data_IF_713698069853
#
_entry.id   IF_713698069853
#
_cell.length_a   1.000
_cell.length_b   1.000
_cell.length_c   1.000
_cell.angle_alpha   90.00
_cell.angle_beta   90.00
_cell.angle_gamma   90.00
#
_symmetry.space_group_name_H-M   'P 1'
#
loop_
_entity.id
_entity.type
_entity.pdbx_description
1 polymer ?
#
# COMPACT_ATOMS: atom_id res chain seq x y z
N UNK A 1 1.08 -29.18 10.49
CA UNK A 1 0.83 -27.42 10.68
C UNK A 1 1.73 -27.13 9.08
N UNK A 2 0.82 -26.30 8.54
CA UNK A 2 1.20 -25.44 6.87
C UNK A 2 1.52 -24.47 7.22
N UNK A 3 2.40 -24.23 6.68
CA UNK A 3 3.55 -22.53 6.66
C UNK A 3 4.44 -22.77 5.63
N UNK A 4 4.65 -21.20 4.94
CA UNK A 4 5.59 -21.03 3.70
C UNK A 4 7.19 -21.50 4.30
N UNK A 5 7.18 -22.29 3.97
CA UNK A 5 9.09 -23.20 4.44
C UNK A 5 9.99 -22.26 2.86
N UNK A 6 11.17 -22.16 3.32
CA UNK A 6 12.25 -21.48 2.39
C UNK A 6 12.65 -22.28 1.36
N UNK A 7 11.78 -23.20 1.27
CA UNK A 7 12.69 -24.59 0.02
C UNK A 7 11.60 -24.66 -1.28
N UNK A 8 10.49 -23.98 -0.96
CA UNK A 8 9.43 -23.38 -1.66
C UNK A 8 10.10 -22.67 -3.05
N UNK A 9 9.08 -22.98 -4.11
CA UNK A 9 9.61 -22.16 -5.60
C UNK A 9 9.31 -21.17 -5.27
N UNK A 10 7.85 -20.60 -5.03
CA UNK A 10 7.09 -19.60 -4.96
C UNK A 10 7.92 -18.52 -3.54
N UNK A 11 8.19 -19.22 -2.80
CA UNK A 11 8.98 -18.41 -1.79
C UNK A 11 9.85 -17.77 -2.09
N UNK A 12 10.99 -18.31 -2.78
CA UNK A 12 12.24 -18.03 -3.19
C UNK A 12 11.85 -17.02 -3.84
N UNK A 13 10.69 -17.04 -4.97
CA UNK A 13 10.75 -15.82 -6.03
C UNK A 13 10.26 -15.16 -4.98
N UNK A 14 9.38 -14.88 -4.55
CA UNK A 14 8.85 -13.47 -3.63
C UNK A 14 9.96 -13.12 -3.12
N UNK A 15 10.84 -13.92 -2.39
CA UNK A 15 11.95 -13.14 -1.47
C UNK A 15 13.22 -12.14 -2.74
N UNK A 16 13.12 -13.15 -3.41
CA UNK A 16 14.18 -12.36 -4.63
C UNK A 16 13.81 -11.05 -5.36
N UNK A 17 12.36 -11.15 -5.54
CA UNK A 17 11.32 -9.94 -6.55
C UNK A 17 11.36 -8.72 -4.55
N UNK A 18 11.36 -9.14 -3.64
CA UNK A 18 11.43 -8.29 -2.33
C UNK A 18 12.68 -7.51 -2.51
N UNK A 19 14.14 -8.18 -2.56
CA UNK A 19 15.19 -8.04 -2.60
C UNK A 19 15.32 -7.27 -3.74
N UNK A 20 15.15 -7.16 -4.55
CA UNK A 20 15.18 -6.92 -5.80
C UNK A 20 14.65 -5.24 -5.99
N UNK A 21 13.18 -4.99 -5.33
CA UNK A 21 12.56 -4.08 -5.04
C UNK A 21 13.21 -3.36 -4.15
N UNK A 22 13.47 -3.77 -2.84
CA UNK A 22 14.32 -3.08 -2.12
C UNK A 22 15.79 -2.39 -2.05
N UNK A 23 16.20 -3.07 -3.15
CA UNK A 23 17.80 -2.66 -3.75
C UNK A 23 17.63 -1.25 -4.46
N UNK A 24 16.44 -1.68 -5.61
CA UNK A 24 15.85 -0.19 -6.46
C UNK A 24 15.57 0.72 -6.01
N UNK A 25 14.92 0.38 -4.59
CA UNK A 25 13.92 1.91 -3.94
C UNK A 25 14.85 2.58 -3.37
N UNK A 26 15.94 1.71 -2.57
CA UNK A 26 17.23 2.32 -1.83
C UNK A 26 18.01 3.42 -2.75
N UNK A 27 18.24 2.38 -3.93
CA UNK A 27 19.25 3.46 -4.92
C UNK A 27 18.58 4.04 -5.46
N UNK A 28 17.18 4.53 -5.53
CA UNK A 28 16.31 5.57 -6.01
C UNK A 28 16.33 6.73 -4.84
N UNK A 29 16.23 6.08 -3.48
CA UNK A 29 16.40 7.49 -2.50
C UNK A 29 17.59 7.76 -2.18
N UNK A 30 18.35 6.82 -2.11
CA UNK A 30 19.77 7.85 -2.43
C UNK A 30 20.61 8.83 -3.45
N UNK A 31 19.96 8.07 -4.84
CA UNK A 31 20.11 9.16 -5.76
C UNK A 31 19.10 10.78 -5.39
N UNK A 32 18.01 10.34 -5.18
CA UNK A 32 17.44 11.57 -4.82
C UNK A 32 17.99 12.53 -3.44
N UNK A 33 18.32 11.80 -2.39
CA UNK A 33 19.01 12.35 -1.09
C UNK A 33 20.08 13.38 -1.56
N UNK A 34 21.27 12.52 -2.67
CA UNK A 34 22.38 13.16 -3.30
C UNK A 34 21.76 14.37 -3.92
N UNK A 35 20.84 14.08 -4.52
CA UNK A 35 20.79 15.49 -5.97
C UNK A 35 19.30 16.35 -5.21
N UNK A 36 19.63 16.13 -4.04
CA UNK A 36 18.12 16.93 -3.17
C UNK A 36 17.82 18.27 -3.63
N UNK A 37 19.52 18.69 -3.91
CA UNK A 37 19.30 20.47 -3.86
C UNK A 37 18.96 20.56 -5.58
N UNK A 38 18.63 19.76 -6.75
CA UNK A 38 18.52 20.17 -7.68
C UNK A 38 16.87 20.31 -8.17
N UNK A 39 16.97 21.34 -9.21
CA UNK A 39 15.34 21.51 -9.74
C UNK A 39 14.34 20.48 -9.79
N UNK A 40 15.03 19.51 -10.41
CA UNK A 40 14.53 18.35 -10.74
C UNK A 40 13.64 17.75 -10.07
N UNK A 41 14.38 17.33 -8.21
CA UNK A 41 13.68 16.77 -7.05
C UNK A 41 12.64 17.32 -6.49
N UNK A 42 13.31 18.92 -6.43
CA UNK A 42 12.42 19.95 -5.98
C UNK A 42 11.12 20.25 -6.34
N UNK A 43 10.77 19.83 -8.11
CA UNK A 43 9.90 20.26 -9.17
C UNK A 43 8.79 18.81 -8.93
N UNK A 44 9.57 17.62 -8.67
CA UNK A 44 8.92 16.61 -8.39
C UNK A 44 8.00 16.26 -7.78
N UNK A 45 8.73 16.79 -6.48
CA UNK A 45 8.05 16.75 -5.46
C UNK A 45 8.02 16.63 -3.91
N UNK A 46 10.04 16.68 -4.08
CA UNK A 46 10.96 17.38 -3.17
C UNK A 46 10.58 15.91 -2.27
N UNK A 47 10.02 17.01 -0.47
CA UNK A 47 10.20 16.06 0.67
C UNK A 47 8.98 14.68 0.48
N UNK A 48 8.37 15.10 -0.54
CA UNK A 48 6.69 13.94 -0.74
C UNK A 48 7.44 13.07 -1.43
N UNK A 49 8.36 13.08 -1.76
CA UNK A 49 9.14 11.49 -2.69
C UNK A 49 9.65 10.87 -1.47
N UNK A 50 10.08 11.63 -0.51
CA UNK A 50 10.73 10.75 0.71
C UNK A 50 10.23 9.83 1.18
N UNK A 51 8.70 10.57 1.43
CA UNK A 51 8.13 10.12 2.23
C UNK A 51 7.01 8.96 1.72
N UNK A 52 7.31 9.07 0.45
CA UNK A 52 6.66 7.88 -0.65
C UNK A 52 7.44 6.29 -0.53
N UNK A 53 8.99 6.39 -0.73
CA UNK A 53 9.74 5.72 -0.42
C UNK A 53 10.39 5.40 0.56
N UNK A 54 10.35 5.99 1.57
CA UNK A 54 10.38 5.46 2.78
C UNK A 54 9.12 4.15 3.78
N UNK A 55 8.31 4.21 3.36
CA UNK A 55 7.01 3.42 3.46
C UNK A 55 7.29 2.02 2.35
N UNK A 56 7.56 2.35 1.71
CA UNK A 56 7.52 1.36 0.38
C UNK A 56 9.00 0.84 0.62
N UNK A 57 10.12 0.78 1.58
CA UNK A 57 11.20 0.43 1.57
C UNK A 57 10.83 -0.56 2.77
N UNK A 58 10.18 -0.03 3.71
CA UNK A 58 9.61 -0.61 5.15
C UNK A 58 8.86 -2.02 4.62
N UNK A 59 7.84 -2.00 3.66
CA UNK A 59 7.05 -2.49 3.13
C UNK A 59 7.95 -3.86 2.45
N UNK A 60 9.07 -3.84 1.78
CA UNK A 60 9.55 -4.15 1.44
C UNK A 60 10.54 -5.65 2.00
N UNK A 61 10.58 -4.75 3.19
CA UNK A 61 11.63 -5.28 4.01
C UNK A 61 10.22 -6.60 4.95
N UNK A 62 8.94 -6.04 5.15
CA UNK A 62 8.03 -6.75 5.76
C UNK A 62 7.62 -8.15 5.19
N UNK A 63 7.70 -8.05 3.68
CA UNK A 63 7.57 -9.15 2.38
C UNK A 63 8.56 -10.42 3.04
N UNK A 64 9.31 -10.84 3.63
CA UNK A 64 9.72 -11.86 3.74
C UNK A 64 9.85 -12.34 5.80
N UNK A 65 9.25 -11.46 6.14
CA UNK A 65 8.36 -11.52 7.53
C UNK A 65 7.26 -12.67 7.35
N UNK A 66 6.62 -12.80 6.18
CA UNK A 66 5.53 -13.43 5.57
C UNK A 66 5.75 -14.86 5.41
N UNK A 67 7.56 -15.39 5.45
CA UNK A 67 7.66 -16.76 5.39
C UNK A 67 8.04 -17.29 7.00
N UNK A 68 7.55 -18.32 6.83
CA UNK A 68 7.38 -18.95 8.78
C UNK A 68 6.75 -19.08 9.69
N UNK A 69 7.25 -19.61 10.81
CA UNK A 69 5.81 -19.69 11.63
C UNK A 69 5.46 -18.26 12.53
N UNK A 70 3.76 -18.27 12.44
CA UNK A 70 3.65 -16.80 12.49
C UNK A 70 3.60 -16.97 14.06
N UNK A 71 4.47 -16.47 14.08
CA UNK A 71 4.57 -15.48 15.68
C UNK A 71 3.71 -14.50 15.98
N UNK A 72 3.45 -14.04 17.34
CA UNK A 72 2.45 -12.86 17.88
C UNK A 72 3.05 -11.63 16.83
N UNK A 73 4.32 -11.57 17.08
CA UNK A 73 5.11 -10.38 16.57
C UNK A 73 5.02 -10.59 15.03
N UNK A 74 4.91 -11.61 14.12
CA UNK A 74 4.88 -11.21 13.09
C UNK A 74 3.28 -11.20 12.58
N UNK A 75 2.21 -11.64 13.24
CA UNK A 75 0.70 -11.39 13.10
C UNK A 75 0.37 -10.05 13.17
N UNK A 76 1.02 -9.24 14.29
CA UNK A 76 1.44 -7.76 14.27
C UNK A 76 1.81 -7.02 13.53
N UNK A 77 3.05 -7.18 12.87
CA UNK A 77 3.42 -6.77 11.58
C UNK A 77 3.14 -6.69 10.61
N UNK A 78 2.16 -8.11 10.22
CA UNK A 78 1.43 -7.98 9.17
C UNK A 78 -0.15 -7.50 9.18
N UNK A 79 -0.54 -6.99 10.10
CA UNK A 79 -1.99 -6.52 10.09
C UNK A 79 -1.97 -5.24 10.66
N UNK A 80 -0.66 -4.43 10.70
CA UNK A 80 -0.46 -3.17 11.18
C UNK A 80 0.79 -2.32 10.43
N UNK A 81 1.84 -2.92 10.26
CA UNK A 81 2.90 -2.36 9.87
C UNK A 81 2.74 -2.47 8.32
N UNK A 82 2.31 -3.59 7.76
CA UNK A 82 2.37 -4.01 5.96
C UNK A 82 1.05 -3.08 5.56
N UNK A 83 0.32 -2.82 6.17
CA UNK A 83 -1.12 -2.09 5.69
C UNK A 83 -1.12 -0.62 5.63
N UNK A 84 -0.58 -0.13 6.94
CA UNK A 84 -0.13 1.12 7.36
C UNK A 84 0.90 1.90 6.30
N UNK A 85 1.66 1.23 5.88
CA UNK A 85 2.48 1.37 4.64
C UNK A 85 2.41 1.71 2.92
N UNK A 86 1.07 0.46 2.93
CA UNK A 86 0.57 0.42 1.66
C UNK A 86 -0.36 1.83 1.55
N UNK A 87 -1.19 2.39 2.73
CA UNK A 87 -2.23 3.59 2.87
C UNK A 87 -1.38 4.44 2.33
N UNK A 88 0.19 4.52 3.43
CA UNK A 88 0.65 5.97 3.08
C UNK A 88 1.32 5.92 2.25
N UNK A 89 1.81 5.05 1.26
CA UNK A 89 1.89 5.10 -0.36
C UNK A 89 1.37 5.45 -1.55
N UNK A 90 -0.11 4.75 -1.15
CA UNK A 90 -1.72 5.31 -2.23
C UNK A 90 -1.46 6.85 -1.53
N UNK A 91 -1.90 6.81 -0.58
CA UNK A 91 -2.26 7.99 0.01
C UNK A 91 -1.22 9.07 -0.79
N UNK A 92 0.20 9.36 -0.94
CA UNK A 92 1.30 10.33 -1.64
C UNK A 92 1.08 10.29 -2.75
N UNK A 93 0.42 9.27 -3.82
CA UNK A 93 0.55 8.74 -5.22
C UNK A 93 -0.67 9.53 -5.15
N UNK A 94 -2.03 9.41 -4.50
CA UNK A 94 -3.32 9.83 -4.98
C UNK A 94 -3.44 11.49 -4.72
N UNK A 95 -2.52 12.35 -3.37
CA UNK A 95 -2.27 13.30 -3.59
C UNK A 95 -1.50 14.08 -4.54
N UNK A 96 -0.49 13.31 -4.97
CA UNK A 96 0.38 13.50 -5.97
C UNK A 96 -0.49 13.94 -7.50
N UNK A 97 -1.42 13.02 -7.56
CA UNK A 97 -2.09 12.95 -8.85
C UNK A 97 -3.28 14.13 -8.37
N UNK A 98 -3.59 14.85 -6.96
CA UNK A 98 -4.38 15.78 -7.18
C UNK A 98 -4.02 16.74 -6.80
N UNK A 99 -2.83 17.11 -6.75
CA UNK A 99 -2.10 18.26 -7.06
C UNK A 99 -2.07 18.91 -8.45
N UNK A 100 -1.13 17.78 -9.49
CA UNK A 100 -1.03 18.26 -10.50
C UNK A 100 -2.66 18.37 -11.15
N UNK A 101 -3.85 17.60 -11.01
CA UNK A 101 -4.63 18.50 -11.44
C UNK A 101 -5.47 19.43 -11.43
N UNK A 102 -4.96 19.83 -9.77
CA UNK A 102 -5.06 21.25 -8.80
C UNK A 102 -4.77 22.07 -9.71
N UNK A 103 -3.14 22.57 -9.92
CA UNK A 103 -2.45 23.07 -10.22
C UNK A 103 -2.65 23.35 -11.75
N UNK A 104 -3.50 22.59 -12.59
CA UNK A 104 -3.42 22.93 -14.33
C UNK A 104 -4.70 23.17 -14.27
N UNK A 105 -5.73 22.61 -13.44
CA UNK A 105 -7.49 23.04 -13.88
C UNK A 105 -8.15 23.86 -13.26
N UNK A 106 -7.69 23.77 -11.82
CA UNK A 106 -8.49 24.60 -10.15
C UNK A 106 -7.70 25.97 -9.99
N UNK A 107 -6.84 25.93 -10.26
CA UNK A 107 -5.74 26.84 -9.30
C UNK A 107 -6.32 28.42 -10.55
N UNK A 108 -6.50 28.04 -11.81
CA UNK A 108 -7.02 29.12 -12.94
C UNK A 108 -8.90 29.47 -12.27
N UNK A 109 -9.59 28.59 -11.87
CA UNK A 109 -11.12 29.09 -11.43
C UNK A 109 -10.91 29.13 -10.26
N UNK A 110 -10.21 28.79 -9.13
CA UNK A 110 -9.91 28.92 -7.56
C UNK A 110 -8.75 29.28 -6.84
N UNK A 111 -8.22 30.73 -7.03
CA UNK A 111 -6.89 30.92 -6.65
C UNK A 111 -6.56 31.32 -5.12
N UNK A 112 -7.87 31.41 -4.81
CA UNK A 112 -7.97 31.80 -3.43
C UNK A 112 -7.94 30.49 -2.48
N UNK A 113 -8.75 29.16 -3.17
CA UNK A 113 -8.52 27.96 -2.24
C UNK A 113 -7.02 27.49 -2.57
N UNK A 114 -6.31 27.73 -3.69
CA UNK A 114 -4.94 27.33 -3.95
C UNK A 114 -3.71 27.90 -3.31
N UNK A 115 -4.21 28.92 -3.14
CA UNK A 115 -3.35 29.86 -1.93
C UNK A 115 -3.07 29.29 -0.52
N UNK A 116 -4.49 29.08 -0.13
CA UNK A 116 -5.08 27.97 1.78
C UNK A 116 -4.33 26.77 1.32
N UNK A 117 -4.46 25.78 0.32
CA UNK A 117 -4.26 24.64 0.64
C UNK A 117 -2.18 24.85 0.62
N UNK A 118 -1.77 25.59 -0.39
CA UNK A 118 -0.21 25.45 -0.67
C UNK A 118 0.37 26.25 0.91
N UNK A 119 -0.67 27.03 1.19
CA UNK A 119 -0.05 28.50 2.58
C UNK A 119 -0.04 26.53 3.90
N UNK A 120 -1.26 25.65 4.22
CA UNK A 120 -1.46 25.20 5.21
C UNK A 120 -0.58 23.21 4.90
N UNK A 121 0.04 23.62 3.71
CA UNK A 121 0.68 22.40 3.68
C UNK A 121 -0.47 21.11 3.73
N UNK A 122 -1.16 21.29 2.33
CA UNK A 122 -2.08 20.44 2.63
C UNK A 122 -1.77 18.98 1.61
N UNK A 123 -0.79 18.85 1.21
CA UNK A 123 -0.11 17.26 0.75
C UNK A 123 -0.19 16.38 2.01
N UNK A 124 0.30 17.10 2.95
CA UNK A 124 0.92 16.82 4.30
C UNK A 124 -0.25 16.27 4.80
N UNK A 125 -1.06 17.26 5.00
CA UNK A 125 -2.37 17.58 5.95
C UNK A 125 -3.34 16.28 5.57
N UNK A 126 -3.28 16.02 4.11
CA UNK A 126 -4.24 14.50 3.54
C UNK A 126 -3.67 13.54 4.08
N UNK A 127 -1.98 13.09 3.78
CA UNK A 127 -1.70 11.77 4.08
C UNK A 127 -1.47 11.41 5.36
N UNK A 128 -1.39 12.76 6.45
CA UNK A 128 -1.57 12.35 7.59
C UNK A 128 -3.31 12.04 8.22
N UNK A 129 -4.49 13.15 7.34
CA UNK A 129 -5.92 12.63 7.68
C UNK A 129 -5.90 10.78 7.77
N UNK A 130 -5.60 10.67 6.16
CA UNK A 130 -5.94 9.28 5.60
C UNK A 130 -4.90 8.25 6.49
N UNK A 131 -4.05 8.48 7.26
CA UNK A 131 -2.89 7.46 8.10
C UNK A 131 -3.91 7.61 9.23
N UNK A 132 -4.00 8.97 10.29
CA UNK A 132 -4.88 8.45 11.19
C UNK A 132 -5.99 7.57 11.09
N UNK A 133 -6.92 7.48 9.84
CA UNK A 133 -7.67 7.11 9.64
C UNK A 133 -7.89 5.87 9.48
N UNK A 134 -6.62 5.32 8.94
CA UNK A 134 -6.15 3.94 9.12
C UNK A 134 -5.62 3.12 10.08
N UNK A 135 -4.86 4.03 10.67
CA UNK A 135 -4.73 3.74 12.09
C UNK A 135 -5.83 3.67 12.98
N UNK A 136 -7.07 4.09 13.03
CA UNK A 136 -8.19 4.00 14.04
C UNK A 136 -9.25 2.90 13.43
N UNK A 137 -8.82 2.58 12.34
CA UNK A 137 -9.85 1.12 11.40
C UNK A 137 -8.89 0.13 11.78
N UNK A 138 -7.27 -0.03 11.63
CA UNK A 138 -6.56 -1.09 12.44
C UNK A 138 -6.90 -1.09 14.07
N UNK A 139 -6.73 -0.29 14.57
CA UNK A 139 -6.74 -0.58 16.01
C UNK A 139 -8.21 -0.81 16.30
N UNK A 140 -9.30 -0.27 15.60
CA UNK A 140 -10.53 -0.66 16.36
C UNK A 140 -10.83 -1.78 15.49
N UNK A 141 -10.03 -2.56 14.70
CA UNK A 141 -10.20 -3.75 14.33
C UNK A 141 -9.19 -5.00 15.07
N UNK A 142 -8.08 -4.66 15.69
CA UNK A 142 -7.64 -5.09 16.96
C UNK A 142 -8.41 -5.25 18.46
N UNK A 143 -8.81 -3.90 18.84
CA UNK A 143 -9.80 -4.16 19.71
C UNK A 143 -10.96 -5.23 19.90
N UNK A 144 -11.82 -5.32 18.40
CA UNK A 144 -12.54 -6.22 18.37
C UNK A 144 -12.30 -7.74 18.25
N UNK A 145 -11.01 -7.78 17.51
CA UNK A 145 -10.10 -9.43 17.53
C UNK A 145 -9.39 -10.12 18.33
N UNK A 146 -9.20 -10.90 18.81
CA UNK A 146 -8.16 -11.06 20.01
C UNK A 146 -7.02 -11.42 18.92
N UNK A 147 -6.01 -10.58 19.73
CA UNK A 147 -4.54 -10.51 19.09
C UNK A 147 -3.61 -11.94 18.98
N UNK A 148 -4.79 -12.94 19.68
CA UNK A 148 -4.24 -14.30 20.05
C UNK A 148 -3.78 -15.15 18.69
N UNK A 149 -2.73 -15.76 18.25
CA UNK A 149 -2.72 -16.71 17.13
C UNK A 149 -3.91 -17.53 17.49
N UNK A 150 -4.78 -18.01 16.63
CA UNK A 150 -6.34 -18.83 17.35
C UNK A 150 -5.83 -20.17 15.68
N UNK A 151 -5.69 -21.08 16.28
CA UNK A 151 -5.37 -22.12 15.17
C UNK A 151 -6.30 -22.78 14.44
N UNK A 152 -6.54 -22.83 13.45
CA UNK A 152 -7.97 -23.73 13.02
C UNK A 152 -8.03 -24.62 11.91
N UNK A 153 -8.15 -25.75 11.99
CA UNK A 153 -8.48 -26.77 11.34
C UNK A 153 -8.97 -26.26 10.04
N UNK A 154 -8.32 -27.02 9.04
CA UNK A 154 -8.37 -27.10 7.57
C UNK A 154 -9.63 -27.56 7.26
N UNK A 155 -10.86 -26.70 6.65
CA UNK A 155 -11.79 -26.97 5.95
C UNK A 155 -11.72 -28.21 5.42
N UNK A 156 -11.14 -28.66 4.53
CA UNK A 156 -10.43 -30.06 3.46
C UNK A 156 -10.04 -31.15 4.44
N UNK A 157 -9.14 -30.95 6.07
CA UNK A 157 -8.56 -31.45 5.90
C UNK A 157 -8.58 -31.46 7.68
N UNK A 158 -9.10 -32.07 8.51
CA UNK A 158 -9.09 -32.09 10.12
C UNK A 158 -7.91 -32.52 10.32
N UNK A 159 -6.76 -33.06 9.55
CA UNK A 159 -5.13 -32.87 10.25
C UNK A 159 -4.43 -31.83 10.06
N UNK A 160 -5.02 -31.10 9.14
CA UNK A 160 -4.31 -29.81 8.69
C UNK A 160 -4.46 -28.60 9.61
N UNK A 161 -4.18 -28.02 10.92
CA UNK A 161 -4.25 -27.10 11.42
C UNK A 161 -3.34 -25.54 10.68
N UNK A 162 -4.74 -24.74 10.31
CA UNK A 162 -3.79 -23.57 9.60
C UNK A 162 -3.69 -22.33 11.04
N UNK A 163 -2.46 -22.18 10.82
CA UNK A 163 -2.59 -20.88 12.49
C UNK A 163 -2.52 -19.60 11.92
N UNK A 164 -4.20 -19.24 12.17
CA UNK A 164 -4.33 -18.26 10.70
C UNK A 164 -4.71 -16.85 12.56
N UNK A 165 -4.23 -15.50 12.17
CA UNK A 165 -4.23 -14.49 12.68
C UNK A 165 -5.38 -13.26 12.40
N UNK A 166 -6.33 -14.38 11.81
CA UNK A 166 -8.09 -13.45 11.99
C UNK A 166 -8.61 -14.30 11.82
N UNK A 167 -10.05 -14.20 12.83
CA UNK A 167 -10.91 -15.42 13.11
C UNK A 167 -12.26 -15.05 11.93
N UNK A 168 -12.29 -13.46 12.20
CA UNK A 168 -12.88 -13.06 10.88
C UNK A 168 -12.06 -12.69 9.30
N UNK A 169 -11.69 -13.23 9.29
CA UNK A 169 -10.85 -13.04 7.47
C UNK A 169 -11.70 -12.19 6.66
N UNK A 170 -13.30 -12.36 6.27
CA UNK A 170 -13.92 -11.57 4.98
C UNK A 170 -14.15 -10.08 5.57
N UNK A 171 -14.67 -10.34 6.60
CA UNK A 171 -15.16 -8.73 7.30
C UNK A 171 -13.72 -7.57 7.67
N UNK A 172 -13.21 -8.47 8.22
CA UNK A 172 -11.75 -7.77 8.88
C UNK A 172 -10.85 -7.27 7.41
N UNK A 173 -10.60 -8.33 6.59
CA UNK A 173 -10.17 -7.93 5.17
C UNK A 173 -10.61 -6.67 4.56
N UNK A 174 -11.73 -6.71 4.54
CA UNK A 174 -12.75 -6.04 3.61
C UNK A 174 -12.80 -4.55 4.08
N UNK A 175 -12.63 -4.57 5.69
CA UNK A 175 -13.13 -3.05 6.08
C UNK A 175 -11.63 -2.66 5.96
N UNK A 176 -10.28 -3.50 6.17
CA UNK A 176 -9.10 -2.98 6.13
C UNK A 176 -8.57 -2.20 4.93
N UNK A 177 -9.33 -3.00 3.95
CA UNK A 177 -9.13 -2.34 2.17
C UNK A 177 -9.54 -1.65 1.98
N UNK A 178 -10.95 -1.38 2.18
CA UNK A 178 -12.11 -0.38 1.67
C UNK A 178 -11.54 1.08 1.35
N UNK A 179 -10.21 1.88 2.79
CA UNK A 179 -9.77 2.58 2.43
C UNK A 179 -8.91 2.82 0.89
N UNK A 180 -7.96 1.48 0.88
CA UNK A 180 -7.24 1.70 0.01
C UNK A 180 -7.76 1.76 -1.07
N UNK A 181 -8.90 0.85 -1.21
CA UNK A 181 -9.80 1.14 -2.60
C UNK A 181 -10.29 2.44 -3.11
N UNK A 182 -11.24 2.78 -2.06
CA UNK A 182 -11.42 4.32 -2.42
C UNK A 182 -10.74 5.03 -2.25
N UNK A 183 -8.80 5.40 -2.40
CA UNK A 183 -7.98 5.61 -2.75
C UNK A 183 -7.65 5.29 -3.81
N UNK A 184 -7.14 4.59 -4.45
CA UNK A 184 -6.88 4.11 -5.75
C UNK A 184 -7.87 4.41 -7.27
N UNK A 185 -8.82 4.37 -6.27
CA UNK A 185 -10.15 4.69 -7.73
C UNK A 185 -10.08 6.57 -7.29
N UNK A 186 -10.26 7.22 -6.35
CA UNK A 186 -9.52 8.54 -6.13
C UNK A 186 -8.55 9.00 -7.63
N UNK A 187 -7.18 8.35 -6.89
CA UNK A 187 -5.95 8.58 -7.30
C UNK A 187 -5.80 8.54 -8.77
N UNK A 188 -6.62 7.05 -9.42
CA UNK A 188 -7.29 6.95 -10.74
C UNK A 188 -8.28 7.86 -11.50
N UNK A 189 -8.67 8.47 -10.68
CA UNK A 189 -10.08 9.83 -11.47
C UNK A 189 -8.81 11.12 -11.64
N UNK A 190 -8.35 11.78 -10.68
CA UNK A 190 -7.47 11.99 -10.68
C UNK A 190 -5.97 12.57 -11.76
N UNK A 191 -5.81 11.22 -11.94
CA UNK A 191 -4.50 10.58 -12.85
C UNK A 191 -5.17 10.88 -14.56
N UNK A 192 -6.26 10.07 -14.72
CA UNK A 192 -7.15 10.30 -15.56
C UNK A 192 -7.57 11.57 -16.48
N UNK A 193 -7.72 12.66 -15.42
CA UNK A 193 -8.46 14.00 -15.63
C UNK A 193 -6.88 14.57 -16.14
N UNK A 194 -5.62 14.10 -15.66
CA UNK A 194 -4.49 14.83 -15.68
C UNK A 194 -3.99 14.15 -16.80
N UNK A 195 -4.39 13.67 -17.62
CA UNK A 195 -4.47 13.10 -19.20
C UNK A 195 -4.71 14.17 -20.09
N UNK A 196 -5.40 15.86 -20.13
CA UNK A 196 -5.50 16.45 -20.84
C UNK A 196 -4.53 17.42 -20.76
N UNK A 197 -3.62 17.62 -20.23
CA UNK A 197 -2.41 18.67 -19.87
C UNK A 197 -1.43 18.55 -20.87
N UNK A 198 -1.03 20.22 -21.23
CA UNK A 198 -0.13 20.33 -21.93
C UNK A 198 1.72 19.69 -21.88
N UNK A 199 2.11 19.47 -20.33
CA UNK A 199 3.44 19.65 -19.93
C UNK A 199 3.79 17.98 -19.42
N UNK A 200 4.94 17.53 -20.10
CA UNK A 200 5.80 16.61 -20.11
C UNK A 200 5.06 15.36 -19.63
N UNK A 201 4.56 14.48 -20.65
CA UNK A 201 3.64 13.74 -20.60
C UNK A 201 3.41 11.92 -20.42
N UNK A 202 4.42 11.78 -19.40
CA UNK A 202 4.90 10.73 -19.26
C UNK A 202 4.55 10.03 -17.32
N UNK A 203 4.89 10.79 -16.71
CA UNK A 203 4.15 11.04 -15.62
C UNK A 203 2.96 10.45 -15.12
N UNK A 204 2.23 11.32 -15.71
CA UNK A 204 0.60 11.13 -15.43
C UNK A 204 0.03 9.84 -16.16
N UNK A 205 0.90 9.17 -17.24
CA UNK A 205 0.58 7.73 -17.63
C UNK A 205 1.08 6.65 -16.84
N UNK A 206 2.28 7.31 -16.45
CA UNK A 206 3.00 5.98 -15.25
C UNK A 206 1.61 5.92 -14.00
N UNK A 207 1.49 7.05 -13.54
CA UNK A 207 0.96 6.90 -12.23
C UNK A 207 -0.79 6.34 -12.61
N UNK A 208 -1.25 6.59 -13.32
CA UNK A 208 -2.36 6.12 -14.19
C UNK A 208 -2.16 4.42 -14.25
N UNK A 209 -1.09 4.27 -15.20
CA UNK A 209 -0.86 2.53 -15.04
C UNK A 209 -0.62 2.14 -13.79
N UNK A 210 -0.27 2.68 -13.05
CA UNK A 210 0.59 1.86 -11.28
C UNK A 210 -0.74 1.78 -10.76
N UNK A 211 -1.67 3.21 -10.86
CA UNK A 211 -3.54 2.50 -9.99
C UNK A 211 -4.00 1.72 -10.31
N UNK A 212 -4.33 1.30 -12.03
CA UNK A 212 -4.81 0.62 -12.35
C UNK A 212 -4.57 -0.85 -11.95
N UNK A 213 -2.94 -0.71 -11.95
CA UNK A 213 -2.56 -2.32 -11.41
C UNK A 213 -2.68 -2.36 -10.19
N UNK A 214 -2.40 -1.58 -9.30
CA UNK A 214 -2.51 -1.83 -8.20
C UNK A 214 -4.35 -2.13 -7.52
N UNK A 215 -4.98 -1.72 -8.28
CA UNK A 215 -6.68 -1.36 -7.95
C UNK A 215 -6.98 -3.07 -8.64
N UNK A 216 -6.39 -3.44 -10.04
CA UNK A 216 -6.22 -4.63 -10.55
C UNK A 216 -6.01 -6.37 -9.52
N UNK A 217 -4.79 -6.10 -9.07
CA UNK A 217 -4.13 -7.03 -8.40
C UNK A 217 -5.00 -6.77 -7.06
N UNK A 218 -5.46 -5.85 -6.72
CA UNK A 218 -5.99 -5.84 -5.14
C UNK A 218 -7.45 -6.70 -5.34
N UNK A 219 -8.48 -6.28 -6.67
CA UNK A 219 -9.62 -6.81 -6.88
C UNK A 219 -9.14 -8.57 -6.75
N UNK A 220 -8.11 -8.62 -8.08
CA UNK A 220 -8.25 -10.14 -8.24
C UNK A 220 -7.87 -10.93 -6.47
N UNK A 221 -7.12 -10.13 -5.37
CA UNK A 221 -6.20 -10.57 -4.11
C UNK A 221 -7.80 -10.71 -3.37
N UNK A 222 -8.94 -9.84 -3.36
CA UNK A 222 -9.80 -10.08 -2.98
C UNK A 222 -10.97 -11.34 -3.33
N UNK A 223 -11.18 -11.00 -4.78
CA UNK A 223 -11.74 -12.40 -5.21
C UNK A 223 -11.30 -13.85 -5.14
N UNK A 224 -9.97 -14.24 -5.11
CA UNK A 224 -9.33 -14.95 -4.65
C UNK A 224 -9.61 -15.45 -3.10
N UNK A 225 -9.24 -14.53 -1.95
CA UNK A 225 -9.55 -14.51 -0.95
C UNK A 225 -11.20 -14.86 -0.33
N UNK A 226 -12.13 -14.75 -1.33
CA UNK A 226 -13.56 -14.60 -1.42
C UNK A 226 -13.59 -16.24 -1.63
N UNK A 227 -12.78 -16.85 -2.71
CA UNK A 227 -13.20 -17.80 -3.55
C UNK A 227 -12.52 -19.11 -2.03
N UNK A 228 -11.30 -19.01 -1.85
CA UNK A 228 -10.90 -19.69 -1.35
C UNK A 228 -11.06 -19.76 0.46
N UNK A 229 -12.10 -19.29 1.46
CA UNK A 229 -11.72 -18.97 2.50
C UNK A 229 -10.92 -18.36 3.35
N UNK A 230 -9.82 -17.61 2.52
CA UNK A 230 -8.19 -17.41 3.21
C UNK A 230 -7.80 -18.43 3.45
N UNK A 231 -7.37 -19.94 2.79
CA UNK A 231 -6.61 -20.89 2.29
C UNK A 231 -6.12 -20.31 1.34
N UNK A 232 -5.13 -19.33 1.52
CA UNK A 232 -4.15 -19.14 0.35
C UNK A 232 -3.01 -20.15 0.70
N UNK A 233 -2.71 -21.05 1.56
CA UNK A 233 -1.66 -21.77 1.71
C UNK A 233 -1.69 -23.29 0.63
N UNK A 234 -3.05 -23.66 0.30
CA UNK A 234 -2.83 -24.84 0.04
C UNK A 234 -2.67 -24.65 -1.58
N UNK A 235 -3.03 -23.84 -2.37
CA UNK A 235 -2.75 -23.57 -4.09
C UNK A 235 -1.23 -22.90 -4.31
N UNK A 236 -0.58 -23.20 -3.91
CA UNK A 236 1.06 -22.76 -3.76
C UNK A 236 1.76 -23.55 -3.63
N UNK A 237 1.49 -24.45 -3.09
CA UNK A 237 1.41 -26.43 -3.30
C UNK A 237 1.32 -27.06 -4.28
#
# INVERSE_FOLDING_TARGET
LVFLEWHEAPTIVVAVLAALGFLSTLAILIIFWQHFQTPMVRSAGGPMCFLMLTPLLVAYVTVPTYVGPPMVATCLCRRTVFTLCFTICISCITVRSFQIVWVFKMARRLPRAYGYWVRYHGPYAFVTFITVLKVVMVVGSLLVTTTSPTARADPDDPKIMILSCNPNYRKGLLLNVSLDLFLSVLGFCFAYTGKELPTNYNEAKFITFCMIFYFTSFVSLCTFMAVYEGVLVTIMD
#
